data_IF_699336958735
#
_entry.id   IF_699336958735
#
_cell.length_a   1.000
_cell.length_b   1.000
_cell.length_c   1.000
_cell.angle_alpha   90.00
_cell.angle_beta   90.00
_cell.angle_gamma   90.00
#
_symmetry.space_group_name_H-M   'P 1'
#
loop_
_entity.id
_entity.type
_entity.pdbx_description
1 polymer ?
#
# COMPACT_ATOMS: atom_id res chain seq x y z
N UNK A 1 -44.39 -17.21 -19.27
CA UNK A 1 -42.74 -17.24 -18.67
C UNK A 1 -42.32 -15.85 -18.87
N UNK A 2 -42.38 -15.30 -18.10
CA UNK A 2 -42.04 -13.77 -17.44
C UNK A 2 -40.25 -14.27 -17.52
N UNK A 3 -39.80 -13.51 -18.19
CA UNK A 3 -38.10 -13.31 -18.13
C UNK A 3 -38.08 -12.49 -17.39
N UNK A 4 -37.73 -12.58 -16.07
CA UNK A 4 -37.29 -12.04 -14.46
C UNK A 4 -35.72 -11.79 -15.37
N UNK A 5 -35.43 -10.46 -15.61
CA UNK A 5 -34.51 -9.39 -16.14
C UNK A 5 -33.31 -9.77 -14.67
N UNK A 6 -32.53 -10.23 -15.64
CA UNK A 6 -31.18 -10.67 -14.06
C UNK A 6 -30.50 -9.22 -13.70
N UNK A 7 -30.99 -8.70 -12.54
CA UNK A 7 -30.96 -7.46 -11.49
C UNK A 7 -29.09 -7.05 -11.82
N UNK A 8 -28.22 -7.62 -12.42
CA UNK A 8 -26.60 -7.69 -12.57
C UNK A 8 -26.68 -6.93 -13.69
N UNK A 9 -27.72 -6.92 -14.85
CA UNK A 9 -27.07 -6.65 -15.90
C UNK A 9 -27.00 -5.03 -16.27
N UNK A 10 -26.04 -4.54 -16.81
CA UNK A 10 -25.07 -3.51 -16.51
C UNK A 10 -26.51 -2.71 -17.13
N UNK A 11 -26.51 -1.33 -16.45
CA UNK A 11 -27.07 0.05 -17.19
C UNK A 11 -26.63 0.77 -18.34
N UNK A 12 -26.96 1.10 -19.56
CA UNK A 12 -26.62 2.45 -20.19
C UNK A 12 -26.39 2.89 -19.94
N UNK A 13 -24.89 3.96 -20.39
CA UNK A 13 -24.84 5.19 -19.35
C UNK A 13 -25.51 5.65 -19.88
N UNK A 14 -26.11 6.92 -18.40
CA UNK A 14 -27.24 7.79 -18.80
C UNK A 14 -26.68 9.09 -19.33
N UNK A 15 -27.34 9.82 -20.22
CA UNK A 15 -26.67 10.80 -20.95
C UNK A 15 -26.29 11.82 -19.73
N UNK A 16 -25.67 12.24 -19.91
CA UNK A 16 -24.48 13.98 -19.29
C UNK A 16 -25.80 15.27 -19.33
N UNK A 17 -25.91 15.57 -18.37
CA UNK A 17 -26.27 16.93 -18.64
C UNK A 17 -24.94 17.71 -18.52
N UNK A 18 -25.37 18.58 -19.87
CA UNK A 18 -24.44 19.46 -20.09
C UNK A 18 -23.70 20.48 -18.81
N UNK A 19 -24.21 20.18 -18.12
CA UNK A 19 -23.34 21.17 -16.77
C UNK A 19 -23.11 20.81 -15.18
N UNK A 20 -22.63 19.02 -15.87
CA UNK A 20 -22.22 18.52 -14.84
C UNK A 20 -20.52 18.79 -15.03
N UNK A 21 -19.71 18.64 -13.94
CA UNK A 21 -18.15 18.66 -13.86
C UNK A 21 -17.93 17.11 -14.90
N UNK A 22 -16.37 17.22 -15.32
CA UNK A 22 -15.81 16.42 -15.91
C UNK A 22 -15.76 15.37 -15.33
N UNK A 23 -15.90 14.30 -16.01
CA UNK A 23 -15.92 12.93 -15.13
C UNK A 23 -14.22 12.37 -14.18
N UNK A 24 -14.52 12.33 -12.97
CA UNK A 24 -13.53 12.56 -11.77
C UNK A 24 -13.31 13.45 -10.89
N UNK A 25 -14.36 14.91 -11.35
CA UNK A 25 -14.20 15.91 -10.46
C UNK A 25 -15.71 16.28 -10.06
N UNK A 26 -16.34 15.31 -10.59
CA UNK A 26 -17.95 15.39 -9.89
C UNK A 26 -18.05 15.53 -8.28
N UNK A 27 -19.07 16.25 -7.64
CA UNK A 27 -19.32 15.80 -6.45
C UNK A 27 -20.20 14.81 -6.27
N UNK A 28 -20.46 14.38 -4.81
CA UNK A 28 -21.39 12.92 -4.84
C UNK A 28 -22.64 12.92 -4.90
N UNK A 29 -23.23 11.83 -5.55
CA UNK A 29 -24.61 11.41 -6.16
C UNK A 29 -25.22 10.47 -5.60
N UNK A 30 -25.96 10.09 -4.40
CA UNK A 30 -26.33 9.14 -3.94
C UNK A 30 -27.98 8.66 -4.17
N UNK A 31 -28.38 8.43 -5.50
CA UNK A 31 -29.67 8.59 -5.83
C UNK A 31 -31.04 7.39 -5.21
N UNK A 32 -29.62 6.22 -4.86
CA UNK A 32 -30.26 5.23 -4.29
C UNK A 32 -30.50 4.73 -2.53
N UNK A 33 -30.62 3.36 -1.93
CA UNK A 33 -30.44 3.01 -0.80
C UNK A 33 -28.35 2.67 -0.98
N UNK A 34 -27.77 2.80 -0.12
CA UNK A 34 -26.45 2.36 0.11
C UNK A 34 -25.95 0.99 0.78
N UNK A 35 -25.57 -0.22 0.11
CA UNK A 35 -25.45 -0.56 -1.01
C UNK A 35 -27.18 -0.48 -1.45
N UNK A 36 -27.65 -0.61 -2.82
CA UNK A 36 -28.54 -0.33 -3.53
C UNK A 36 -29.28 -1.51 -4.05
N UNK A 37 -29.94 -1.82 -4.82
CA UNK A 37 -30.75 -3.32 -4.63
C UNK A 37 -29.49 -4.14 -5.76
N UNK A 38 -28.86 -3.22 -6.72
CA UNK A 38 -28.53 -4.24 -7.66
C UNK A 38 -27.31 -4.75 -7.22
N UNK A 39 -26.62 -3.82 -6.19
CA UNK A 39 -25.38 -3.94 -5.48
C UNK A 39 -25.34 -4.92 -4.50
N UNK A 40 -26.26 -4.88 -3.62
CA UNK A 40 -26.92 -6.59 -3.05
C UNK A 40 -26.92 -7.53 -3.83
N UNK A 41 -28.01 -7.76 -5.09
CA UNK A 41 -27.72 -8.85 -5.69
C UNK A 41 -25.90 -9.30 -5.86
N UNK A 42 -25.62 -8.17 -6.02
CA UNK A 42 -24.24 -8.83 -6.42
C UNK A 42 -23.00 -9.20 -4.86
N UNK A 43 -23.81 -8.83 -3.98
CA UNK A 43 -22.91 -9.05 -2.72
C UNK A 43 -23.60 -10.97 -2.11
N UNK A 44 -24.90 -10.86 -2.58
CA UNK A 44 -24.92 -12.53 -2.34
C UNK A 44 -24.58 -13.09 -3.51
N UNK A 45 -24.07 -12.96 -4.55
CA UNK A 45 -23.66 -14.14 -5.28
C UNK A 45 -21.87 -14.12 -4.59
N UNK A 46 -21.40 -12.85 -4.25
CA UNK A 46 -19.87 -12.84 -3.57
C UNK A 46 -19.71 -13.71 -2.57
N UNK A 47 -20.63 -13.39 -2.01
CA UNK A 47 -20.82 -14.87 -0.47
C UNK A 47 -21.22 -15.92 -0.91
N UNK A 48 -21.50 -16.35 -1.90
CA UNK A 48 -21.63 -18.04 -2.15
C UNK A 48 -20.23 -18.26 -3.04
N UNK A 49 -19.24 -17.72 -3.77
CA UNK A 49 -18.60 -17.82 -3.64
C UNK A 49 -16.59 -17.15 -3.18
N UNK A 50 -16.77 -16.25 -2.79
CA UNK A 50 -15.61 -16.26 -1.70
C UNK A 50 -15.19 -16.70 -0.57
N UNK A 51 -14.51 -16.61 0.09
CA UNK A 51 -13.70 -17.34 1.35
C UNK A 51 -14.59 -17.16 2.10
N UNK A 52 -15.59 -17.74 2.88
CA UNK A 52 -16.02 -17.30 4.47
C UNK A 52 -15.45 -16.11 5.13
N UNK A 53 -14.14 -16.33 5.26
CA UNK A 53 -13.10 -15.09 5.96
C UNK A 53 -13.81 -13.85 5.92
N UNK A 54 -13.95 -13.47 4.67
CA UNK A 54 -14.33 -12.17 4.29
C UNK A 54 -15.83 -11.75 4.58
N UNK A 55 -16.83 -12.58 4.12
CA UNK A 55 -18.08 -12.49 5.19
C UNK A 55 -18.29 -12.61 6.41
N UNK A 56 -17.42 -13.31 7.15
CA UNK A 56 -17.40 -13.61 8.70
C UNK A 56 -16.78 -11.80 9.45
N UNK A 57 -15.76 -11.45 8.41
CA UNK A 57 -15.34 -9.88 8.28
C UNK A 57 -15.95 -8.95 8.65
N UNK A 58 -16.82 -9.04 7.60
CA UNK A 58 -18.26 -8.47 7.22
C UNK A 58 -19.28 -7.79 8.43
N UNK A 59 -20.03 -9.64 8.87
CA UNK A 59 -20.70 -9.82 9.86
C UNK A 59 -19.93 -9.04 11.08
N UNK A 60 -18.95 -9.39 11.69
CA UNK A 60 -18.29 -8.74 12.54
C UNK A 60 -18.29 -7.56 13.17
N UNK A 61 -18.01 -6.84 11.86
CA UNK A 61 -17.97 -5.02 12.15
C UNK A 61 -19.86 -4.74 12.00
N UNK A 62 -20.61 -4.99 11.52
CA UNK A 62 -21.95 -4.76 11.46
C UNK A 62 -22.47 -5.03 12.96
N UNK A 63 -21.76 -6.25 13.60
CA UNK A 63 -22.32 -6.18 15.00
C UNK A 63 -21.71 -5.16 16.06
N UNK A 64 -20.43 -4.92 15.56
CA UNK A 64 -19.54 -3.97 16.31
C UNK A 64 -19.92 -2.32 16.35
N UNK A 65 -20.44 -1.99 14.99
CA UNK A 65 -20.94 -0.51 14.35
C UNK A 65 -22.53 -0.65 14.44
N UNK A 66 -23.13 -1.49 14.66
CA UNK A 66 -24.73 -1.44 14.26
C UNK A 66 -25.22 -0.53 13.36
N UNK A 67 -24.41 -0.64 12.19
CA UNK A 67 -24.85 -0.49 10.84
C UNK A 67 -24.94 -1.47 10.25
N UNK A 68 -25.28 -1.73 8.90
CA UNK A 68 -24.81 -2.61 7.40
C UNK A 68 -23.57 -1.84 7.59
N UNK A 69 -22.54 -3.22 6.75
CA UNK A 69 -21.84 -3.14 6.33
C UNK A 69 -21.27 -4.12 5.01
N UNK A 70 -22.51 -4.28 4.31
CA UNK A 70 -22.30 -4.90 3.04
C UNK A 70 -21.52 -3.91 2.06
N UNK A 71 -20.50 -4.38 0.97
CA UNK A 71 -20.03 -3.80 0.50
C UNK A 71 -20.43 -3.37 -0.94
N UNK A 72 -20.48 -1.49 -1.20
CA UNK A 72 -20.62 -0.98 -2.80
C UNK A 72 -20.13 -1.82 -3.68
N UNK A 73 -20.35 -2.72 -4.67
CA UNK A 73 -19.66 -2.69 -5.81
C UNK A 73 -19.41 -2.04 -7.23
N UNK A 74 -18.15 -1.74 -6.92
CA UNK A 74 -17.26 -0.44 -8.25
C UNK A 74 -17.43 -1.07 -9.61
N UNK A 75 -18.15 -0.14 -10.38
CA UNK A 75 -18.48 -0.88 -11.73
C UNK A 75 -17.45 0.18 -12.79
N UNK A 76 -17.38 1.52 -12.16
CA UNK A 76 -16.33 1.83 -13.33
C UNK A 76 -15.74 3.10 -12.17
N UNK A 77 -14.82 3.98 -12.67
CA UNK A 77 -14.43 4.48 -11.89
C UNK A 77 -13.36 5.86 -12.78
N UNK A 78 -13.41 7.09 -12.87
CA UNK A 78 -12.31 7.74 -13.40
C UNK A 78 -11.74 9.10 -12.26
N UNK A 79 -10.47 9.80 -12.53
CA UNK A 79 -10.48 10.72 -11.51
C UNK A 79 -10.19 10.43 -10.12
N UNK A 80 -11.00 10.94 -9.30
CA UNK A 80 -11.12 10.87 -7.61
C UNK A 80 -12.83 9.81 -7.72
N UNK A 81 -13.50 9.90 -8.69
CA UNK A 81 -14.87 9.45 -8.45
C UNK A 81 -15.00 7.75 -8.94
N UNK A 82 -15.87 7.41 -8.22
CA UNK A 82 -16.20 5.90 -8.01
C UNK A 82 -17.72 5.82 -8.60
N UNK A 83 -18.64 4.62 -9.08
CA UNK A 83 -19.64 4.81 -9.80
C UNK A 83 -19.90 3.26 -8.95
N UNK A 84 -20.97 3.26 -8.49
CA UNK A 84 -21.63 1.53 -7.85
C UNK A 84 -22.60 1.16 -9.21
N UNK A 85 -22.59 -0.37 -8.82
CA UNK A 85 -23.59 -1.02 -9.79
C UNK A 85 -25.28 -0.56 -9.66
N UNK A 86 -25.23 0.25 -8.40
CA UNK A 86 -26.45 1.18 -8.24
C UNK A 86 -26.66 2.67 -8.92
N UNK A 87 -25.75 3.06 -9.56
CA UNK A 87 -25.36 4.36 -10.39
C UNK A 87 -25.16 5.78 -9.32
N UNK A 88 -24.83 5.33 -8.35
CA UNK A 88 -24.53 6.23 -6.99
C UNK A 88 -23.20 6.49 -7.62
N UNK A 89 -22.85 7.62 -7.41
CA UNK A 89 -21.20 7.99 -7.49
C UNK A 89 -20.44 8.42 -5.86
N UNK A 90 -19.68 8.42 -6.26
CA UNK A 90 -18.80 8.47 -4.99
C UNK A 90 -17.43 9.51 -5.17
N UNK A 91 -17.07 9.71 -3.79
CA UNK A 91 -15.14 10.28 -3.90
C UNK A 91 -13.91 9.49 -3.06
N UNK A 92 -13.29 9.10 -3.81
CA UNK A 92 -12.53 8.13 -3.42
C UNK A 92 -11.69 8.81 -2.56
N UNK A 93 -11.30 8.80 -1.31
CA UNK A 93 -10.36 9.35 -0.24
C UNK A 93 -9.90 8.14 -0.19
N UNK A 94 -9.92 6.88 -0.57
CA UNK A 94 -9.11 5.81 -0.02
C UNK A 94 -7.78 5.35 -1.69
N UNK A 95 -8.42 6.58 -2.64
CA UNK A 95 -7.16 6.47 -3.56
C UNK A 95 -7.27 4.56 -3.91
N UNK A 96 -8.63 3.70 -3.56
CA UNK A 96 -8.18 2.01 -4.05
C UNK A 96 -7.38 1.86 -3.03
N UNK A 97 -6.77 1.84 -1.38
CA UNK A 97 -6.07 1.70 -0.74
C UNK A 97 -4.70 2.29 -1.47
N UNK A 98 -4.71 3.52 -2.01
CA UNK A 98 -3.27 3.88 -1.85
C UNK A 98 -2.82 3.75 -3.51
N UNK A 99 -3.61 3.03 -4.03
CA UNK A 99 -3.09 2.26 -5.59
C UNK A 99 -3.44 3.58 -6.86
N UNK A 100 -4.46 4.13 -6.61
CA UNK A 100 -5.07 5.49 -7.35
C UNK A 100 -4.19 6.74 -7.23
N UNK A 101 -2.44 7.03 -7.55
CA UNK A 101 -2.58 8.26 -6.94
C UNK A 101 -2.30 8.83 -7.59
N UNK A 102 -2.59 8.81 -9.24
CA UNK A 102 -2.94 9.50 -10.23
C UNK A 102 -4.41 9.44 -11.13
N UNK A 103 -4.86 9.35 -9.78
CA UNK A 103 -6.29 9.11 -10.28
C UNK A 103 -6.83 7.83 -11.27
N UNK A 104 -8.21 7.35 -10.99
CA UNK A 104 -8.12 6.07 -11.12
C UNK A 104 -8.27 6.42 -12.67
N UNK A 105 -8.39 5.33 -13.25
CA UNK A 105 -8.10 5.33 -14.84
C UNK A 105 -7.57 6.85 -15.68
N UNK A 106 -6.45 7.11 -15.41
CA UNK A 106 -5.90 8.32 -15.76
C UNK A 106 -5.71 7.88 -17.42
N UNK A 107 -5.85 8.83 -18.30
CA UNK A 107 -5.42 8.59 -19.82
C UNK A 107 -4.40 8.07 -19.84
N UNK A 108 -3.25 8.65 -19.78
CA UNK A 108 -2.09 8.18 -20.19
C UNK A 108 -1.49 6.80 -19.72
N UNK A 109 -1.97 6.53 -18.62
CA UNK A 109 -1.97 4.96 -18.11
C UNK A 109 -2.59 4.33 -18.80
N UNK A 110 -4.09 4.28 -18.96
CA UNK A 110 -4.59 3.88 -19.67
C UNK A 110 -4.50 3.51 -21.52
N UNK A 111 -3.60 4.70 -22.06
CA UNK A 111 -3.36 4.49 -23.36
C UNK A 111 -1.90 3.88 -23.71
N UNK A 112 -0.78 3.90 -22.06
CA UNK A 112 -0.07 2.91 -22.28
C UNK A 112 -0.48 1.23 -22.17
N UNK A 113 -1.64 1.09 -21.27
CA UNK A 113 -1.87 0.07 -21.08
C UNK A 113 -2.38 -0.90 -22.81
N UNK A 114 -3.22 0.02 -23.21
CA UNK A 114 -3.75 -0.23 -24.51
C UNK A 114 -2.66 -0.46 -25.76
N UNK A 115 -1.97 0.41 -25.81
CA UNK A 115 -0.91 -0.04 -27.02
C UNK A 115 0.64 -1.15 -26.22
N UNK A 116 0.26 -1.06 -25.27
CA UNK A 116 1.34 -2.89 -25.16
C UNK A 116 0.66 -3.77 -25.28
N UNK A 117 -0.77 -3.84 -25.22
CA UNK A 117 -1.34 -5.01 -25.12
C UNK A 117 -1.84 -5.09 -26.52
N UNK A 118 -1.88 -4.40 -27.40
CA UNK A 118 -1.20 -4.76 -29.04
C UNK A 118 -0.11 -5.45 -29.54
N UNK A 119 1.06 -4.82 -28.26
CA UNK A 119 2.22 -5.32 -28.89
C UNK A 119 2.98 -6.60 -28.51
N UNK A 120 2.68 -6.90 -26.83
CA UNK A 120 3.10 -7.97 -26.02
C UNK A 120 2.74 -8.08 -24.94
N UNK A 121 1.59 -8.86 -24.77
CA UNK A 121 0.94 -9.68 -23.06
C UNK A 121 2.03 -10.07 -22.69
N UNK A 122 2.45 -10.85 -23.26
CA UNK A 122 3.67 -11.69 -21.90
C UNK A 122 4.93 -11.49 -22.46
N UNK A 123 5.96 -11.94 -21.59
CA UNK A 123 7.71 -12.03 -22.30
C UNK A 123 7.80 -13.75 -21.80
N UNK A 124 9.21 -14.14 -21.49
CA UNK A 124 9.65 -15.29 -20.98
C UNK A 124 10.50 -14.62 -19.85
N UNK A 125 10.06 -14.27 -18.79
CA UNK A 125 10.40 -13.54 -17.27
C UNK A 125 11.69 -13.16 -17.73
N UNK A 126 12.71 -13.94 -16.91
CA UNK A 126 14.15 -13.23 -17.50
C UNK A 126 15.09 -14.20 -18.45
N UNK A 127 14.18 -15.30 -18.65
CA UNK A 127 14.82 -15.99 -20.28
C UNK A 127 15.20 -15.29 -20.97
N UNK A 128 14.09 -14.50 -21.36
CA UNK A 128 13.43 -13.39 -22.83
C UNK A 128 12.65 -12.26 -22.40
N UNK A 129 13.47 -10.98 -21.99
CA UNK A 129 12.65 -9.97 -20.90
C UNK A 129 12.12 -9.60 -22.87
N UNK A 130 11.06 -8.45 -22.10
CA UNK A 130 10.57 -7.88 -22.97
C UNK A 130 11.17 -6.07 -23.00
N UNK A 131 11.18 -5.38 -24.02
CA UNK A 131 11.58 -4.07 -24.00
C UNK A 131 11.39 -3.40 -22.75
N UNK A 132 9.64 -3.54 -22.73
CA UNK A 132 9.21 -2.36 -21.49
C UNK A 132 9.71 -2.76 -20.06
N UNK A 133 10.21 -4.50 -19.78
CA UNK A 133 10.50 -4.17 -18.53
C UNK A 133 11.85 -3.96 -18.23
N UNK A 134 12.88 -3.90 -19.35
CA UNK A 134 14.08 -3.45 -19.39
C UNK A 134 14.23 -1.95 -19.13
N UNK A 135 13.10 -1.22 -19.53
CA UNK A 135 13.28 0.29 -19.57
C UNK A 135 12.29 0.60 -18.01
N UNK A 136 11.39 -0.04 -17.66
CA UNK A 136 11.27 -0.21 -16.48
C UNK A 136 12.08 -0.70 -15.42
N UNK A 137 13.10 -1.55 -15.23
CA UNK A 137 14.05 -1.73 -14.61
C UNK A 137 15.09 -0.26 -14.48
N UNK A 138 15.73 0.19 -15.27
CA UNK A 138 16.42 1.66 -15.77
C UNK A 138 16.23 2.64 -15.02
N UNK A 139 14.36 2.70 -15.16
CA UNK A 139 13.92 3.99 -14.75
C UNK A 139 13.27 3.65 -12.79
N UNK A 140 13.55 2.39 -12.89
CA UNK A 140 13.47 2.41 -10.86
C UNK A 140 15.04 2.35 -10.81
N UNK A 141 15.49 1.96 -10.64
CA UNK A 141 16.90 1.93 -10.75
C UNK A 141 17.48 3.53 -10.14
N UNK A 142 17.03 3.75 -11.61
CA UNK A 142 17.75 5.53 -11.36
C UNK A 142 16.61 6.34 -9.98
N UNK A 143 15.22 5.78 -8.92
CA UNK A 143 14.75 6.40 -7.99
C UNK A 143 15.62 6.19 -6.83
N UNK A 144 16.91 4.97 -6.77
CA UNK A 144 17.31 4.52 -5.56
C UNK A 144 17.97 5.92 -4.97
N UNK A 145 18.28 5.90 -3.85
CA UNK A 145 19.27 7.08 -3.64
C UNK A 145 20.64 6.77 -3.53
N UNK A 146 21.24 6.05 -3.90
CA UNK A 146 22.61 5.21 -4.01
C UNK A 146 23.04 5.74 -5.42
N UNK A 147 24.54 6.04 -5.30
CA UNK A 147 25.08 5.88 -7.14
C UNK A 147 25.02 4.84 -7.54
N UNK A 148 24.54 3.51 -7.62
CA UNK A 148 24.35 2.57 -8.20
C UNK A 148 23.15 1.53 -7.68
N UNK A 149 21.79 1.55 -8.23
CA UNK A 149 20.92 0.84 -8.09
C UNK A 149 20.68 -1.03 -8.40
N UNK A 150 20.25 -1.54 -7.93
CA UNK A 150 19.52 -2.93 -8.78
C UNK A 150 18.05 -3.40 -7.89
N UNK A 151 17.50 -3.91 -8.76
CA UNK A 151 16.13 -4.16 -8.70
C UNK A 151 15.60 -5.48 -8.60
N UNK A 152 15.04 -5.81 -8.01
CA UNK A 152 13.69 -7.16 -8.21
C UNK A 152 12.42 -7.02 -7.84
N UNK A 153 11.58 -7.26 -8.90
CA UNK A 153 10.16 -7.07 -9.56
C UNK A 153 9.43 -7.92 -8.75
N UNK A 154 8.23 -7.58 -8.54
CA UNK A 154 7.18 -8.55 -7.86
C UNK A 154 5.74 -7.65 -8.10
N UNK A 155 4.79 -8.45 -8.14
CA UNK A 155 3.37 -8.20 -8.42
C UNK A 155 2.89 -6.99 -7.20
N UNK A 156 3.16 -7.91 -5.86
CA UNK A 156 2.64 -7.54 -4.48
C UNK A 156 3.35 -6.90 -4.07
N UNK A 157 2.97 -5.91 -2.81
CA UNK A 157 3.82 -5.46 -2.08
C UNK A 157 4.66 -6.49 -1.07
N UNK A 158 3.38 -7.69 -0.89
CA UNK A 158 4.58 -8.77 0.15
C UNK A 158 5.41 -9.74 -1.36
N UNK A 159 5.64 -9.18 -1.77
CA UNK A 159 7.11 -9.67 -3.37
C UNK A 159 8.04 -9.26 -2.82
N UNK A 160 7.73 -7.46 -2.52
CA UNK A 160 8.57 -6.76 -2.89
C UNK A 160 9.60 -6.82 -1.28
N UNK A 161 8.82 -7.44 -0.16
CA UNK A 161 9.36 -7.27 0.81
C UNK A 161 9.85 -8.82 1.20
N UNK A 162 9.67 -9.64 0.38
CA UNK A 162 9.83 -11.20 0.32
C UNK A 162 11.26 -11.15 -0.47
N UNK A 163 11.53 -10.24 -1.78
CA UNK A 163 12.48 -9.67 -1.99
C UNK A 163 13.66 -9.47 -1.15
N UNK A 164 12.86 -8.17 -0.36
CA UNK A 164 13.96 -7.47 0.64
C UNK A 164 14.62 -8.36 1.81
N UNK A 165 13.73 -9.82 2.54
CA UNK A 165 14.38 -10.57 3.41
C UNK A 165 15.10 -11.42 2.94
N UNK A 166 14.83 -12.00 1.74
CA UNK A 166 15.65 -12.80 0.97
C UNK A 166 17.23 -12.23 0.57
N UNK A 167 16.79 -10.90 0.02
CA UNK A 167 18.46 -10.04 -0.04
C UNK A 167 19.40 -9.43 1.61
N UNK A 168 18.54 -9.79 2.38
CA UNK A 168 18.99 -9.58 3.86
C UNK A 168 19.49 -10.81 4.26
N UNK A 169 19.25 -11.85 4.20
CA UNK A 169 19.80 -12.97 4.62
C UNK A 169 20.65 -13.27 3.49
N UNK A 170 20.67 -13.32 2.61
CA UNK A 170 22.11 -14.05 1.66
C UNK A 170 23.03 -13.02 1.53
N UNK A 171 23.21 -11.86 1.87
CA UNK A 171 23.88 -10.48 2.25
C UNK A 171 24.67 -10.62 3.74
N UNK A 172 23.48 -10.67 4.63
CA UNK A 172 24.39 -10.98 6.39
C UNK A 172 24.78 -12.41 6.11
N UNK A 173 23.79 -13.10 6.10
CA UNK A 173 23.93 -14.95 6.36
C UNK A 173 23.07 -14.74 7.92
N UNK A 174 22.55 -14.08 8.19
CA UNK A 174 21.52 -14.17 9.38
C UNK A 174 20.14 -14.00 9.01
N UNK A 175 19.26 -14.88 9.47
CA UNK A 175 18.13 -15.09 9.51
C UNK A 175 17.09 -14.04 10.35
N UNK A 176 17.53 -13.38 11.26
CA UNK A 176 16.58 -12.68 12.30
C UNK A 176 16.14 -11.88 11.72
N UNK A 177 14.81 -10.87 12.07
CA UNK A 177 15.14 -9.88 11.01
C UNK A 177 13.62 -8.81 12.36
N UNK A 178 13.65 -8.02 12.50
CA UNK A 178 12.90 -6.88 13.12
C UNK A 178 11.78 -6.21 12.69
N UNK A 179 10.59 -5.97 13.05
CA UNK A 179 9.69 -5.41 12.71
C UNK A 179 9.11 -4.70 13.87
N UNK A 180 8.16 -3.74 13.51
CA UNK A 180 7.33 -3.22 14.49
C UNK A 180 5.98 -3.23 15.00
N UNK A 181 5.18 -3.28 16.23
CA UNK A 181 4.09 -2.88 16.83
C UNK A 181 3.21 -2.42 15.84
N UNK A 182 1.92 -2.64 15.41
CA UNK A 182 1.43 -1.82 14.12
C UNK A 182 1.64 -2.23 13.01
N UNK A 183 2.94 -2.39 12.53
CA UNK A 183 3.29 -2.68 11.19
C UNK A 183 2.68 -3.77 10.07
N UNK A 184 2.68 -3.19 9.30
CA UNK A 184 1.69 -4.19 7.87
C UNK A 184 2.77 -3.87 6.99
N UNK A 185 3.49 -5.31 6.39
CA UNK A 185 4.17 -5.26 5.61
C UNK A 185 3.71 -6.83 4.25
N UNK A 186 2.52 -7.05 4.80
CA UNK A 186 1.78 -8.02 3.66
C UNK A 186 1.41 -9.36 4.52
N UNK A 187 0.88 -10.29 4.13
CA UNK A 187 0.55 -11.42 4.38
C UNK A 187 0.70 -12.71 3.91
N UNK A 188 2.15 -12.81 2.62
CA UNK A 188 2.78 -13.71 2.47
C UNK A 188 3.69 -14.70 3.55
N UNK A 189 3.91 -15.73 3.98
CA UNK A 189 5.00 -15.98 5.19
C UNK A 189 5.78 -15.00 5.85
N UNK A 190 6.77 -14.55 4.71
CA UNK A 190 7.75 -14.09 5.26
C UNK A 190 7.18 -12.27 5.79
N UNK A 191 6.69 -11.91 4.90
CA UNK A 191 6.36 -10.54 5.20
C UNK A 191 5.59 -10.51 6.63
N UNK A 192 4.57 -11.82 6.76
CA UNK A 192 3.59 -11.99 7.82
C UNK A 192 4.18 -12.37 9.35
N UNK A 193 5.40 -12.81 9.00
CA UNK A 193 6.27 -13.03 10.11
C UNK A 193 6.60 -11.88 11.23
N UNK A 194 6.75 -10.66 10.35
CA UNK A 194 6.95 -9.24 10.48
C UNK A 194 5.49 -8.53 10.95
N UNK A 195 3.91 -8.78 10.81
CA UNK A 195 3.40 -8.13 10.70
C UNK A 195 2.59 -8.04 12.03
N UNK A 196 3.27 -7.19 13.03
CA UNK A 196 2.95 -6.60 14.02
C UNK A 196 1.58 -6.17 14.41
N UNK A 197 1.04 -5.29 13.02
CA UNK A 197 -0.27 -5.18 13.55
C UNK A 197 -1.54 -5.93 14.02
N UNK A 198 -1.73 -7.29 14.06
CA UNK A 198 -2.15 -7.76 14.55
C UNK A 198 -1.69 -9.03 15.16
N UNK A 199 -1.95 -10.00 16.05
CA UNK A 199 -1.68 -10.85 16.46
C UNK A 199 -2.52 -12.09 15.72
N UNK A 200 -3.62 -11.82 15.79
CA UNK A 200 -4.75 -12.54 15.38
C UNK A 200 -4.19 -13.06 13.67
N UNK A 201 -3.31 -12.18 13.25
CA UNK A 201 -2.87 -12.67 11.44
C UNK A 201 -1.63 -13.52 11.87
N UNK A 202 -1.15 -13.90 12.58
CA UNK A 202 0.28 -14.28 12.59
C UNK A 202 -0.13 -15.97 13.38
N UNK A 203 -0.81 -15.80 14.40
CA UNK A 203 -1.04 -16.90 15.54
C UNK A 203 -1.64 -18.22 14.80
N UNK A 204 -2.59 -18.16 13.66
CA UNK A 204 -2.67 -19.29 12.96
C UNK A 204 -1.42 -20.13 12.44
N UNK A 205 -0.79 -19.36 11.89
CA UNK A 205 0.84 -19.83 10.97
C UNK A 205 1.64 -19.63 11.82
N UNK A 206 2.02 -19.87 12.86
CA UNK A 206 3.18 -19.88 13.81
C UNK A 206 4.42 -20.64 13.85
N UNK A 207 3.55 -22.02 13.48
CA UNK A 207 4.36 -22.55 13.19
C UNK A 207 5.37 -22.63 12.30
N UNK A 208 4.90 -21.72 10.50
CA UNK A 208 5.24 -21.62 9.58
C UNK A 208 5.94 -20.28 9.33
N UNK A 209 5.69 -19.83 10.45
CA UNK A 209 6.47 -18.09 10.21
C UNK A 209 8.29 -18.08 10.61
N UNK A 210 8.93 -17.42 9.97
CA UNK A 210 10.20 -17.15 10.77
C UNK A 210 10.40 -16.80 12.10
N UNK A 211 10.87 -18.09 12.87
CA UNK A 211 11.13 -18.28 14.59
C UNK A 211 12.26 -16.93 15.00
N UNK A 212 12.94 -16.36 14.07
CA UNK A 212 14.05 -15.34 14.41
C UNK A 212 13.49 -13.95 14.07
N UNK A 213 12.39 -14.04 14.04
CA UNK A 213 11.04 -12.92 13.78
C UNK A 213 11.21 -11.81 14.91
N UNK A 214 11.42 -10.84 15.01
CA UNK A 214 11.16 -9.70 16.57
C UNK A 214 10.55 -8.46 16.34
N UNK A 215 9.55 -8.72 16.75
CA UNK A 215 8.27 -7.07 16.99
C UNK A 215 8.87 -6.41 18.22
N UNK A 216 9.27 -5.04 17.66
CA UNK A 216 9.73 -4.22 18.47
C UNK A 216 8.58 -3.17 18.69
N UNK A 217 8.72 -2.52 20.02
CA UNK A 217 7.79 -1.46 20.21
C UNK A 217 7.39 -0.51 19.28
N UNK A 218 6.67 0.01 18.51
CA UNK A 218 6.75 1.29 18.19
C UNK A 218 6.59 2.62 18.75
N UNK A 219 7.69 3.47 18.54
CA UNK A 219 7.63 5.00 19.26
C UNK A 219 6.56 5.48 19.16
N UNK A 220 5.77 6.38 20.45
CA UNK A 220 5.18 7.38 20.20
C UNK A 220 6.06 8.80 19.30
N UNK A 221 5.18 9.86 18.31
CA UNK A 221 6.31 10.41 17.78
C UNK A 221 6.42 12.06 18.77
N UNK A 222 6.17 11.77 20.13
CA UNK A 222 6.83 12.74 21.13
C UNK A 222 8.04 12.03 21.75
N UNK A 223 8.27 10.89 21.55
CA UNK A 223 9.82 9.81 22.41
C UNK A 223 10.43 10.46 22.37
N UNK A 224 11.12 10.83 22.95
CA UNK A 224 13.10 10.96 22.70
C UNK A 224 13.50 9.78 22.21
N UNK A 225 14.59 10.39 21.18
CA UNK A 225 15.04 9.62 19.90
C UNK A 225 15.86 8.39 20.58
N UNK A 226 16.52 8.70 21.87
CA UNK A 226 17.30 7.38 22.42
C UNK A 226 16.26 6.42 23.51
N UNK A 227 15.21 6.78 23.95
CA UNK A 227 14.66 6.16 24.22
C UNK A 227 13.12 4.99 23.06
N UNK A 228 13.18 5.91 21.90
CA UNK A 228 12.77 5.19 20.96
C UNK A 228 13.63 4.38 20.45
N UNK A 229 14.98 4.33 20.32
CA UNK A 229 15.88 3.21 20.15
C UNK A 229 16.38 2.27 20.97
N UNK A 230 16.38 2.32 22.40
CA UNK A 230 16.94 1.78 23.26
C UNK A 230 16.15 -0.16 22.99
N UNK A 231 15.25 0.01 22.75
CA UNK A 231 14.02 -1.60 22.79
C UNK A 231 14.80 -2.17 21.21
N UNK A 232 15.26 -1.11 20.45
CA UNK A 232 15.81 -1.87 19.22
C UNK A 232 17.30 -2.67 19.43
N UNK A 233 17.72 -1.78 20.04
CA UNK A 233 18.94 -1.68 20.32
C UNK A 233 19.69 -3.01 21.77
N UNK A 234 18.41 -3.14 22.09
CA UNK A 234 18.30 -4.10 22.95
C UNK A 234 18.07 -5.50 22.06
N UNK A 235 17.65 -5.54 21.12
CA UNK A 235 17.75 -6.90 20.00
C UNK A 235 18.90 -7.37 19.37
N UNK A 236 20.13 -6.16 19.10
CA UNK A 236 21.14 -6.39 18.98
C UNK A 236 21.84 -7.09 20.05
N UNK A 237 21.56 -6.78 21.32
CA UNK A 237 22.87 -7.09 22.18
C UNK A 237 23.11 -9.13 22.95
N UNK A 238 22.13 -9.45 21.96
CA UNK A 238 22.39 -11.31 21.93
C UNK A 238 23.28 -11.72 21.60
N UNK A 239 23.50 -13.04 21.56
CA UNK A 239 24.35 -13.81 20.87
C UNK A 239 24.57 -13.23 19.26
N UNK A 240 26.31 -13.37 19.06
CA UNK A 240 26.22 -13.16 17.98
C UNK A 240 25.10 -13.70 16.22
N UNK A 241 24.99 -15.21 16.62
CA UNK A 241 24.44 -16.13 15.57
C UNK A 241 22.90 -15.55 15.75
N UNK A 242 22.43 -15.10 16.88
CA UNK A 242 21.07 -14.50 16.76
C UNK A 242 20.61 -13.01 17.28
N UNK A 243 21.71 -12.29 16.34
CA UNK A 243 21.03 -10.94 16.11
C UNK A 243 20.86 -10.64 14.84
N UNK A 244 19.53 -10.11 14.72
CA UNK A 244 19.18 -9.39 13.41
C UNK A 244 19.96 -8.88 11.93
N UNK A 245 19.31 -9.64 11.18
CA UNK A 245 20.76 -9.55 9.83
C UNK A 245 19.57 -8.39 9.03
N UNK A 246 18.57 -7.84 9.68
CA UNK A 246 17.45 -6.66 8.71
C UNK A 246 16.61 -6.27 9.69
N UNK A 247 16.32 -4.85 9.94
CA UNK A 247 15.05 -4.70 10.39
C UNK A 247 14.20 -3.89 9.41
N UNK A 248 12.69 -3.95 9.29
CA UNK A 248 11.74 -3.36 8.47
C UNK A 248 10.86 -2.36 8.66
N UNK A 249 10.83 -1.69 8.30
CA UNK A 249 9.68 -0.24 9.04
C UNK A 249 9.16 0.22 8.29
N UNK A 250 7.90 0.60 7.98
CA UNK A 250 7.28 1.79 7.13
C UNK A 250 8.04 3.32 8.09
N UNK A 251 8.21 4.37 6.86
CA UNK A 251 8.80 5.42 7.38
C UNK A 251 6.97 6.27 8.53
N UNK A 252 6.06 5.69 7.58
CA UNK A 252 4.74 6.02 8.06
C UNK A 252 4.10 4.69 8.55
N UNK A 253 3.82 4.44 9.88
CA UNK A 253 2.57 3.70 9.68
C UNK A 253 1.37 3.54 9.14
N UNK A 254 1.16 3.39 7.92
CA UNK A 254 -0.28 3.56 7.57
C UNK A 254 -1.44 2.54 7.85
N UNK A 255 -1.28 1.42 7.90
CA UNK A 255 -2.56 0.72 8.43
C UNK A 255 -2.64 0.91 9.73
N UNK A 256 -1.43 0.77 10.53
CA UNK A 256 -1.30 1.06 12.00
C UNK A 256 -1.88 2.34 12.65
N UNK A 257 -2.75 2.96 11.61
CA UNK A 257 -3.07 4.49 12.07
C UNK A 257 -2.59 5.64 11.98
N UNK A 258 -2.16 5.35 10.52
CA UNK A 258 -0.95 6.89 10.18
C UNK A 258 0.38 7.58 11.52
N UNK A 259 0.74 6.36 11.58
CA UNK A 259 2.11 6.66 13.33
C UNK A 259 3.05 7.37 12.31
N UNK A 260 3.79 8.04 12.98
CA UNK A 260 4.60 9.20 12.73
C UNK A 260 6.02 8.65 13.78
N UNK A 261 6.85 8.38 13.61
CA UNK A 261 8.16 8.06 14.46
C UNK A 261 8.79 9.48 14.93
N UNK A 262 9.17 9.55 15.93
CA UNK A 262 10.10 10.56 16.57
C UNK A 262 11.14 11.20 15.14
N UNK A 263 11.55 12.42 15.31
CA UNK A 263 12.26 12.94 14.15
C UNK A 263 13.57 12.45 14.09
N UNK A 264 14.63 11.58 13.40
CA UNK A 264 15.53 10.48 13.75
C UNK A 264 15.55 9.45 13.42
N UNK A 265 14.35 8.88 13.93
CA UNK A 265 14.18 7.46 14.02
C UNK A 265 14.83 6.76 13.05
N UNK A 266 14.43 6.81 11.85
CA UNK A 266 15.11 6.15 10.66
C UNK A 266 16.26 5.97 10.50
N UNK A 267 17.27 7.78 10.92
CA UNK A 267 18.31 7.70 10.58
C UNK A 267 18.62 7.02 11.81
N UNK A 268 18.55 7.11 12.83
CA UNK A 268 18.73 6.43 14.01
C UNK A 268 19.04 4.78 13.80
N UNK A 269 17.42 4.48 13.58
CA UNK A 269 17.53 2.62 13.09
C UNK A 269 18.92 1.88 11.75
N UNK A 270 19.16 3.42 11.05
CA UNK A 270 20.55 3.52 10.28
C UNK A 270 21.71 2.92 10.28
N UNK A 271 21.93 4.07 12.02
CA UNK A 271 22.60 3.82 12.01
C UNK A 271 23.28 2.36 12.97
N UNK A 272 21.77 1.98 13.86
CA UNK A 272 22.32 0.67 14.25
C UNK A 272 22.73 -0.61 13.57
N UNK A 273 21.98 -0.49 12.56
CA UNK A 273 22.27 -1.97 11.22
C UNK A 273 23.58 -1.33 10.60
N UNK A 274 24.10 0.22 10.54
CA UNK A 274 25.36 -0.01 10.18
C UNK A 274 26.62 -0.58 11.10
N UNK A 275 26.34 -0.18 12.38
CA UNK A 275 27.07 -0.72 13.96
C UNK A 275 27.06 -2.28 13.75
N UNK A 276 26.01 -2.76 13.29
CA UNK A 276 25.83 -4.36 13.68
C UNK A 276 25.64 -5.70 12.35
N UNK A 277 26.22 -4.84 11.52
CA UNK A 277 26.27 -5.40 9.83
C UNK A 277 24.89 -5.37 9.57
N UNK A 278 24.21 -5.02 9.88
CA UNK A 278 22.31 -5.55 9.62
C UNK A 278 21.65 -4.35 8.50
N UNK A 279 20.50 -4.72 7.82
CA UNK A 279 20.53 -4.15 6.76
C UNK A 279 19.39 -3.44 7.14
N UNK A 280 18.63 -1.98 6.93
CA UNK A 280 17.58 -1.19 6.86
C UNK A 280 16.69 -1.37 5.48
N UNK A 281 15.68 -1.73 5.48
CA UNK A 281 14.89 -2.38 4.27
C UNK A 281 13.67 -1.02 4.92
N UNK A 282 13.45 -0.23 4.17
CA UNK A 282 12.40 1.01 3.97
C UNK A 282 10.67 0.30 3.25
N UNK A 283 9.62 0.21 3.89
CA UNK A 283 8.58 -0.20 3.30
C UNK A 283 7.89 0.97 2.86
N UNK A 284 7.94 1.17 1.59
CA UNK A 284 7.73 2.51 0.85
C UNK A 284 6.55 2.10 -0.04
N UNK A 285 5.98 0.77 0.39
CA UNK A 285 4.22 0.52 -0.45
C UNK A 285 3.67 1.22 -0.42
N UNK A 286 3.34 1.94 0.81
CA UNK A 286 2.12 3.05 1.28
C UNK A 286 2.72 4.25 0.74
N UNK A 287 3.89 5.02 1.33
CA UNK A 287 4.47 6.21 1.83
C UNK A 287 5.28 6.65 0.41
N UNK A 288 5.34 6.00 -0.56
CA UNK A 288 6.26 6.57 -1.59
C UNK A 288 5.14 6.67 -2.65
N UNK A 289 6.17 7.01 -4.06
CA UNK A 289 5.28 7.41 -5.12
C UNK A 289 4.10 9.06 -4.77
N UNK A 290 4.20 9.36 -4.52
CA UNK A 290 4.02 11.07 -3.69
C UNK A 290 2.95 10.71 -2.94
N UNK A 291 2.65 9.53 -2.36
CA UNK A 291 1.60 9.85 -1.15
C UNK A 291 2.21 10.30 0.17
N UNK A 292 3.01 10.53 0.58
CA UNK A 292 3.37 11.64 1.43
C UNK A 292 4.38 13.05 1.11
N UNK A 293 3.87 13.85 -0.14
CA UNK A 293 4.33 14.49 -0.68
C UNK A 293 6.29 14.18 -0.75
N UNK A 294 6.83 13.20 -0.79
CA UNK A 294 7.71 13.05 -1.54
C UNK A 294 7.64 11.52 -2.27
N UNK A 295 8.93 11.72 -3.55
CA UNK A 295 9.08 10.61 -4.39
C UNK A 295 8.90 9.30 -3.33
N UNK A 296 10.42 9.18 -2.71
CA UNK A 296 10.44 8.20 -1.52
C UNK A 296 10.64 8.98 -0.27
N UNK A 297 9.72 8.80 0.89
CA UNK A 297 9.55 9.50 1.99
C UNK A 297 10.85 9.13 3.07
N UNK A 298 11.16 8.45 3.21
CA UNK A 298 12.73 7.58 3.74
C UNK A 298 13.75 8.19 3.67
N UNK A 299 14.25 8.54 2.15
CA UNK A 299 15.25 9.14 1.78
C UNK A 299 15.29 10.89 2.57
N UNK A 300 13.97 11.49 3.23
CA UNK A 300 13.98 12.75 3.83
C UNK A 300 15.04 12.85 5.06
N UNK A 301 15.19 11.02 5.58
CA UNK A 301 16.13 10.90 6.80
C UNK A 301 17.63 10.49 6.55
N UNK A 302 17.25 9.31 5.49
CA UNK A 302 18.05 8.75 5.63
C UNK A 302 18.29 8.18 4.14
N UNK A 303 19.31 7.02 4.08
CA UNK A 303 19.14 5.99 2.91
C UNK A 303 19.04 4.97 3.33
N UNK A 304 18.22 4.51 3.00
CA UNK A 304 18.16 2.82 3.63
C UNK A 304 18.58 1.90 3.30
N UNK A 305 19.13 0.71 3.20
CA UNK A 305 19.79 -0.32 2.24
C UNK A 305 19.27 -0.71 1.09
N UNK A 306 17.89 -1.32 1.43
CA UNK A 306 16.77 -1.10 0.21
C UNK A 306 15.48 -0.83 0.41
N UNK A 307 15.00 -0.18 -0.04
CA UNK A 307 13.50 0.35 -0.42
C UNK A 307 12.24 -0.63 -1.06
N UNK A 308 11.28 -1.00 -0.84
CA UNK A 308 10.22 -1.48 -1.13
C UNK A 308 8.84 -1.06 -1.90
N UNK A 309 8.52 -0.86 -2.77
CA UNK A 309 7.85 0.21 -3.48
C UNK A 309 6.59 -0.76 -4.18
N UNK A 310 5.05 -0.28 -4.44
CA UNK A 310 4.39 -0.93 -4.83
C UNK A 310 3.12 -0.04 -4.94
N UNK A 311 1.67 -0.26 -4.91
CA UNK A 311 0.35 0.27 -4.72
C UNK A 311 0.79 1.44 -6.29
N UNK A 312 0.91 2.63 -5.66
CA UNK A 312 1.05 3.38 -6.56
C UNK A 312 1.56 3.45 -7.92
N UNK A 313 2.39 2.71 -7.87
CA UNK A 313 3.17 2.14 -9.12
C UNK A 313 2.19 1.92 -10.35
N UNK A 314 1.82 0.58 -10.16
CA UNK A 314 1.16 -0.36 -11.28
C UNK A 314 -0.26 0.69 -11.79
N UNK A 315 -0.29 2.09 -10.96
CA UNK A 315 -1.60 2.81 -11.59
C UNK A 315 -2.70 1.99 -11.79
N UNK A 316 -3.22 0.77 -10.80
CA UNK A 316 -4.12 -0.18 -10.91
C UNK A 316 -4.23 -1.58 -11.10
N UNK A 317 -2.69 -1.61 -11.84
CA UNK A 317 -2.16 -3.33 -12.03
C UNK A 317 -1.20 -3.81 -10.92
N UNK A 318 -0.93 -5.10 -10.69
CA UNK A 318 -0.30 -5.20 -9.77
C UNK A 318 1.00 -5.46 -9.94
N UNK A 319 1.99 -4.32 -9.74
CA UNK A 319 3.08 -4.20 -9.43
C UNK A 319 4.01 -3.97 -8.61
N UNK A 320 5.15 -3.93 -8.15
CA UNK A 320 5.89 -4.08 -7.04
C UNK A 320 7.35 -4.24 -7.06
N UNK A 321 8.47 -3.41 -6.68
CA UNK A 321 9.85 -3.90 -6.72
C UNK A 321 10.36 -3.54 -5.33
N UNK A 322 11.90 -4.00 -5.31
CA UNK A 322 12.63 -4.21 -4.23
C UNK A 322 13.42 -3.40 -5.40
N UNK A 323 14.11 -2.40 -4.31
CA UNK A 323 15.31 -1.53 -4.71
C UNK A 323 16.35 -1.45 -3.87
N UNK A 324 17.65 -1.86 -4.32
CA UNK A 324 18.61 -1.64 -3.39
C UNK A 324 20.21 -1.50 -3.56
N UNK A 325 20.78 -0.83 -3.01
CA UNK A 325 22.23 -0.60 -3.12
C UNK A 325 23.07 -1.61 -3.85
N UNK A 326 23.78 -1.33 -5.28
CA UNK A 326 24.00 -2.73 -6.49
C UNK A 326 25.21 -3.51 -5.70
N UNK A 327 26.15 -2.55 -4.41
CA UNK A 327 27.11 -3.16 -3.58
C UNK A 327 26.08 -4.68 -2.77
N UNK A 328 25.33 -4.22 -2.05
CA UNK A 328 24.72 -4.73 -1.34
C UNK A 328 23.69 -6.24 -2.06
N UNK A 329 23.43 -6.09 -3.86
CA UNK A 329 22.44 -7.05 -4.00
C UNK A 329 23.39 -7.44 -4.93
N UNK A 330 24.91 -7.28 -4.76
CA UNK A 330 25.74 -8.35 -5.41
C UNK A 330 25.57 -9.99 -4.80
N UNK A 331 25.21 -9.84 -3.69
CA UNK A 331 24.74 -11.46 -2.74
C UNK A 331 23.79 -12.06 -3.61
N UNK A 332 23.18 -12.00 -4.51
CA UNK A 332 22.03 -12.61 -5.42
C UNK A 332 23.00 -12.75 -6.97
N UNK A 333 24.62 -12.98 -6.41
CA UNK A 333 25.22 -13.45 -7.81
C UNK A 333 26.12 -14.55 -6.67
N UNK A 334 25.94 -14.99 -5.73
CA UNK A 334 26.55 -16.09 -5.08
C UNK A 334 26.17 -17.39 -5.39
N UNK A 335 24.79 -17.32 -5.51
CA UNK A 335 23.81 -18.71 -5.55
C UNK A 335 24.69 -19.56 -6.75
N UNK A 336 24.81 -20.89 -6.57
CA UNK A 336 25.55 -21.50 -8.02
C UNK A 336 24.42 -21.53 -9.30
N UNK A 337 23.95 -20.44 -9.72
CA UNK A 337 23.24 -20.47 -11.14
C UNK A 337 21.79 -20.42 -11.28
N UNK A 338 20.85 -20.74 -10.01
CA UNK A 338 19.44 -20.27 -9.61
C UNK A 338 19.42 -19.37 -9.56
N UNK A 339 17.87 -18.84 -10.38
CA UNK A 339 17.40 -17.13 -9.88
C UNK A 339 16.58 -18.12 -8.46
N UNK A 340 16.91 -17.92 -7.44
CA UNK A 340 16.46 -18.33 -5.95
C UNK A 340 15.07 -16.75 -5.82
N UNK A 341 14.81 -16.28 -6.66
CA UNK A 341 13.59 -15.73 -6.47
C UNK A 341 12.82 -14.97 -7.77
N UNK A 342 12.04 -15.83 -8.46
CA UNK A 342 11.75 -15.39 -9.64
C UNK A 342 9.63 -16.01 -9.43
N UNK A 343 8.87 -15.37 -10.65
CA UNK A 343 7.63 -15.62 -10.92
C UNK A 343 7.06 -15.33 -12.07
N UNK A 344 6.56 -16.08 -13.24
CA UNK A 344 5.78 -16.20 -13.93
C UNK A 344 5.64 -15.06 -14.72
N UNK A 345 5.13 -14.78 -13.92
CA UNK A 345 4.58 -12.53 -14.10
C UNK A 345 5.13 -11.66 -13.71
N UNK A 346 6.90 -11.83 -13.34
CA UNK A 346 7.31 -10.38 -12.76
C UNK A 346 8.20 -9.62 -13.69
N UNK A 347 7.45 -8.61 -14.04
CA UNK A 347 7.80 -7.83 -14.96
C UNK A 347 7.27 -8.20 -16.29
N UNK A 348 6.05 -8.34 -16.10
CA UNK A 348 4.75 -8.54 -17.22
C UNK A 348 4.70 -7.20 -17.69
N UNK A 349 4.50 -7.43 -19.26
CA UNK A 349 4.68 -5.76 -20.08
C UNK A 349 3.41 -4.76 -19.60
N UNK A 350 2.36 -5.13 -19.54
CA UNK A 350 1.36 -4.40 -19.45
C UNK A 350 1.86 -4.03 -17.73
N UNK A 351 1.76 -4.74 -16.93
CA UNK A 351 2.46 -3.96 -15.82
C UNK A 351 3.57 -2.58 -15.47
N UNK A 352 4.64 -3.37 -16.46
CA UNK A 352 5.55 -2.12 -16.95
C UNK A 352 5.23 -0.63 -17.53
N UNK A 353 4.60 -0.88 -18.59
CA UNK A 353 3.99 -0.32 -19.31
C UNK A 353 2.87 1.15 -18.48
N UNK A 354 2.36 0.36 -17.86
CA UNK A 354 1.81 1.32 -16.83
C UNK A 354 2.43 1.89 -15.76
N UNK A 355 3.37 1.15 -15.44
CA UNK A 355 4.40 1.31 -14.10
C UNK A 355 5.31 3.28 -14.39
N UNK A 356 5.93 3.09 -15.61
CA UNK A 356 6.33 3.84 -16.58
C UNK A 356 5.16 5.84 -17.06
N UNK A 357 4.16 4.95 -17.53
CA UNK A 357 3.03 6.02 -17.80
C UNK A 357 3.21 6.67 -16.28
N UNK A 358 2.54 6.08 -15.30
CA UNK A 358 2.51 6.46 -13.48
C UNK A 358 3.56 7.41 -13.00
N UNK A 359 4.61 6.83 -13.39
CA UNK A 359 5.88 7.82 -13.10
C UNK A 359 6.50 9.32 -14.05
N UNK A 360 5.90 8.98 -15.27
CA UNK A 360 5.89 9.95 -15.93
C UNK A 360 4.80 10.81 -15.88
N UNK A 361 3.49 10.83 -15.03
CA UNK A 361 2.78 11.51 -14.75
C UNK A 361 2.81 11.89 -13.91
N UNK A 362 3.40 11.18 -12.64
CA UNK A 362 3.70 11.86 -11.35
C UNK A 362 4.80 13.03 -11.15
N UNK A 363 5.75 12.75 -12.42
CA UNK A 363 7.05 13.72 -12.63
C UNK A 363 6.10 15.35 -13.63
N UNK A 364 5.93 14.95 -14.61
CA UNK A 364 5.37 15.27 -15.32
C UNK A 364 3.95 16.38 -15.08
N UNK A 365 3.23 16.19 -14.01
CA UNK A 365 2.06 16.91 -13.45
C UNK A 365 2.08 17.22 -12.38
N UNK A 366 4.10 17.37 -11.55
CA UNK A 366 4.28 17.88 -10.52
C UNK A 366 3.05 17.30 -9.28
N UNK A 367 2.58 16.28 -9.54
CA UNK A 367 1.91 15.13 -8.77
C UNK A 367 2.45 15.23 -6.94
N UNK A 368 3.78 14.79 -6.72
CA UNK A 368 4.32 14.85 -5.22
C UNK A 368 4.40 16.29 -4.87
N UNK A 369 5.10 16.92 -5.05
CA UNK A 369 4.75 18.74 -4.93
C UNK A 369 2.96 19.11 -4.63
N UNK A 370 2.59 18.77 -5.46
CA UNK A 370 1.01 18.17 -5.33
C UNK A 370 0.28 17.96 -3.71
N UNK A 371 0.27 16.64 -3.96
CA UNK A 371 0.17 15.93 -2.35
C UNK A 371 0.94 16.65 -1.49
N UNK A 372 2.02 17.67 -1.30
CA UNK A 372 2.62 17.96 -0.08
C UNK A 372 1.54 18.94 0.08
N UNK A 373 1.44 19.89 -0.60
CA UNK A 373 0.62 21.15 -0.83
C UNK A 373 -1.03 21.17 -0.08
N UNK A 374 -1.39 20.14 -1.14
CA UNK A 374 -2.84 19.87 -0.37
C UNK A 374 -3.22 18.98 0.63
N UNK A 375 -2.22 17.94 1.04
CA UNK A 375 -1.89 17.32 2.29
C UNK A 375 -2.31 18.33 3.10
N UNK A 376 -1.33 19.56 3.17
CA UNK A 376 -1.38 20.63 4.38
C UNK A 376 -2.72 21.32 4.47
N UNK A 377 -2.99 21.64 3.64
CA UNK A 377 -4.34 22.77 2.99
C UNK A 377 -5.57 21.51 3.75
N UNK A 378 -5.36 20.16 3.92
CA UNK A 378 -6.79 19.53 4.41
C UNK A 378 -6.28 19.20 5.36
N UNK A 379 -5.38 19.07 6.23
CA UNK A 379 -5.09 18.98 7.64
C UNK A 379 -5.11 20.47 8.60
N UNK A 380 -5.06 21.37 7.92
CA UNK A 380 -5.31 22.96 8.25
C UNK A 380 -6.53 23.25 8.41
N UNK A 381 -6.97 23.25 7.25
CA UNK A 381 -8.94 22.88 7.04
C UNK A 381 -9.48 22.16 8.34
N UNK A 382 -9.16 20.96 8.69
CA UNK A 382 -9.45 19.87 9.92
C UNK A 382 -9.34 20.69 10.94
N UNK A 383 -7.89 20.94 11.23
CA UNK A 383 -7.73 21.51 12.53
C UNK A 383 -8.52 22.67 12.67
N UNK A 384 -8.71 23.77 11.69
CA UNK A 384 -9.27 24.76 11.88
C UNK A 384 -10.51 24.45 11.98
N UNK A 385 -11.59 23.58 11.95
CA UNK A 385 -12.71 23.10 12.28
C UNK A 385 -12.86 22.59 13.97
N UNK A 386 -11.67 22.19 14.24
CA UNK A 386 -11.33 21.68 16.31
C UNK A 386 -11.88 20.08 15.64
N UNK A 387 -11.64 19.13 14.46
CA UNK A 387 -12.26 18.05 14.16
C UNK A 387 -11.25 17.19 15.08
N UNK A 388 -9.73 17.62 15.84
CA UNK A 388 -8.92 16.81 16.32
C UNK A 388 -7.73 16.64 16.12
N UNK A 389 -6.75 15.70 16.55
CA UNK A 389 -5.44 15.46 16.40
C UNK A 389 -5.23 15.27 15.21
N UNK A 390 -5.50 15.85 14.02
CA UNK A 390 -4.87 15.03 12.55
C UNK A 390 -3.39 15.26 12.38
N UNK A 391 -2.81 13.85 12.09
CA UNK A 391 -1.38 13.26 11.43
C UNK A 391 -1.93 12.66 10.20
N UNK A 392 -0.39 12.82 9.87
CA UNK A 392 -0.16 12.55 8.39
C UNK A 392 1.21 13.37 7.95
N UNK A 393 1.66 12.93 6.53
CA UNK A 393 2.15 13.69 5.59
C UNK A 393 1.42 13.47 3.84
N UNK A 394 1.81 14.55 3.63
CA UNK A 394 1.08 15.08 2.27
C UNK A 394 -0.14 14.31 2.50
N UNK A 395 -1.23 13.14 1.46
CA UNK A 395 -2.23 12.75 1.03
C UNK A 395 -2.36 11.56 2.13
N UNK A 396 -1.56 10.89 2.82
CA UNK A 396 -1.88 10.56 4.08
C UNK A 396 -1.79 10.74 5.28
N UNK A 397 -3.37 10.92 5.69
CA UNK A 397 -3.74 11.74 6.84
C UNK A 397 -5.02 10.93 7.13
N UNK A 398 -4.39 11.21 8.84
CA UNK A 398 -5.81 10.09 10.14
C UNK A 398 -6.17 11.41 10.86
N UNK A 399 -7.61 10.95 11.09
CA UNK A 399 -8.10 11.49 12.08
C UNK A 399 -8.45 10.60 13.44
N UNK A 400 -7.96 10.52 14.51
CA UNK A 400 -8.20 9.95 15.67
C UNK A 400 -9.94 10.01 15.83
N UNK A 401 -10.65 9.42 16.58
CA UNK A 401 -12.17 9.71 16.56
C UNK A 401 -12.69 8.40 17.50
N UNK A 402 -11.52 8.10 18.47
CA UNK A 402 -12.02 7.79 20.21
C UNK A 402 -12.97 6.66 19.70
N UNK A 403 -12.47 5.67 18.96
CA UNK A 403 -12.84 3.94 19.71
C UNK A 403 -13.53 3.21 18.13
N UNK A 404 -13.52 2.40 17.87
CA UNK A 404 -13.85 1.51 16.84
C UNK A 404 -15.17 1.80 16.36
N UNK A 405 -16.15 1.63 17.34
CA UNK A 405 -17.39 2.13 16.80
C UNK A 405 -17.93 3.05 16.56
N UNK A 406 -17.40 4.33 17.23
CA UNK A 406 -17.57 5.52 16.79
C UNK A 406 -16.72 5.49 15.38
N UNK A 407 -15.90 5.20 15.40
CA UNK A 407 -15.14 4.97 13.60
C UNK A 407 -16.08 4.64 12.61
N UNK A 408 -16.39 3.24 12.65
CA UNK A 408 -16.97 2.52 11.81
C UNK A 408 -18.50 3.18 11.62
N UNK A 409 -19.14 3.77 12.50
CA UNK A 409 -20.37 4.51 12.44
C UNK A 409 -20.29 5.93 11.09
N UNK A 410 -19.02 6.22 11.61
CA UNK A 410 -18.51 7.70 10.78
C UNK A 410 -18.45 7.48 9.41
N UNK A 411 -17.73 6.29 9.60
CA UNK A 411 -17.19 5.83 8.12
C UNK A 411 -18.70 5.16 7.53
N UNK A 412 -19.13 4.31 7.68
CA UNK A 412 -20.96 4.53 7.26
C UNK A 412 -21.55 5.63 7.06
N UNK A 413 -21.80 6.73 7.89
CA UNK A 413 -22.24 8.08 7.79
C UNK A 413 -21.46 8.87 6.66
N UNK A 414 -19.98 8.47 6.27
CA UNK A 414 -19.72 9.45 5.13
C UNK A 414 -19.97 8.52 3.56
N UNK A 415 -20.12 7.13 3.78
CA UNK A 415 -20.34 6.23 2.96
C UNK A 415 -21.70 6.69 2.60
N UNK A 416 -22.71 6.20 2.96
CA UNK A 416 -24.26 7.47 2.32
C UNK A 416 -24.35 8.63 1.83
N UNK A 417 -23.25 9.26 2.11
CA UNK A 417 -23.05 10.40 1.58
C UNK A 417 -22.21 10.66 0.95
N UNK A 418 -21.47 9.65 0.11
CA UNK A 418 -21.01 9.56 -0.55
C UNK A 418 -19.40 9.92 -1.21
N UNK A 419 -19.14 9.61 0.03
CA UNK A 419 -17.52 9.49 0.77
C UNK A 419 -16.71 8.33 1.16
N UNK A 420 -16.24 8.11 0.49
CA UNK A 420 -15.31 6.68 0.65
C UNK A 420 -13.83 6.56 1.46
N UNK A 421 -13.98 6.30 2.56
CA UNK A 421 -12.97 6.39 3.84
C UNK A 421 -12.57 5.26 4.64
N UNK A 422 -11.54 4.57 4.85
CA UNK A 422 -11.43 3.79 6.07
C UNK A 422 -11.12 3.82 7.14
N UNK A 423 -11.36 3.10 8.10
CA UNK A 423 -10.63 2.50 9.39
C UNK A 423 -9.19 1.92 9.19
N UNK A 424 -8.55 3.09 9.74
CA UNK A 424 -7.07 2.36 10.55
C UNK A 424 -6.83 2.39 12.19
N UNK A 425 -5.96 1.58 12.10
CA UNK A 425 -5.52 1.38 13.69
C UNK A 425 -6.00 -0.14 13.71
N UNK A 426 -5.09 -0.62 14.75
CA UNK A 426 -5.87 -2.24 14.75
C UNK A 426 -7.26 -2.39 15.95
N UNK A 427 -7.60 -1.62 16.55
CA UNK A 427 -8.64 -0.99 17.03
C UNK A 427 -9.56 -0.30 16.46
N UNK A 428 -9.65 -0.12 14.66
CA UNK A 428 -9.89 0.63 13.81
C UNK A 428 -10.69 1.83 14.76
N UNK A 429 -9.79 2.95 15.46
CA UNK A 429 -10.31 3.92 16.41
C UNK A 429 -10.06 5.00 15.50
N UNK A 430 -9.37 4.71 14.30
CA UNK A 430 -8.61 5.95 13.08
C UNK A 430 -9.67 5.87 11.96
N UNK A 431 -9.87 7.49 11.28
CA UNK A 431 -10.44 7.82 10.25
C UNK A 431 -9.60 8.08 9.07
#
# INVERSE_FOLDING_TARGET
MTTTRDPRATREASPRHGDDPPNGERLPRIDTAVPGPRGLAWVEALARSECPAFTARRARRAEQSGAPTDPIVWTSAVGSNVEDADGNVYVDFTSGFGVAAVGHRHPRVVSAITAQSEKLLHGLGDVYPSDVKIALLERLAALGPWRESRVIRGLSGSDAIEAALKTAALATGRPGVIGFEGGYHGLAHGPLALCGYSEGFRRPFAAQLNPHARIAPWPPESCGLDDALAPVRRLFEGHPSERPGAIVVEPIQGRGGVRIPPAGFLAGLRALCVQHGALLIADEILTGLGRCGELLHSVRETEPHLICIGKALGGGLPVSACLGDAGIMQAWGAPEGEALHTGTFFGHPLGAAAALAVLDVLEDEGLVGRSRTMGSCLAEMMRARDLGDVRGAGLLLALPVGGSARTLSLVHALLVRGYLVLPAGADASVL
#
